data_IF_084459869744
#
_entry.id   IF_084459869744
#
_cell.length_a   1.000
_cell.length_b   1.000
_cell.length_c   1.000
_cell.angle_alpha   90.00
_cell.angle_beta   90.00
_cell.angle_gamma   90.00
#
_symmetry.space_group_name_H-M   'P 1'
#
loop_
_entity.id
_entity.type
_entity.pdbx_description
1 polymer ?
#
# COMPACT_ATOMS: atom_id res chain seq x y z
N UNK A 1 18.02 -18.35 -7.06
CA UNK A 1 17.05 -17.68 -8.25
C UNK A 1 15.65 -17.23 -8.00
N UNK A 2 15.60 -16.06 -8.38
CA UNK A 2 15.52 -15.52 -8.89
C UNK A 2 15.50 -14.24 -8.56
N UNK A 3 16.70 -13.15 -9.37
CA UNK A 3 16.77 -11.95 -9.44
C UNK A 3 16.33 -11.52 -10.66
N UNK A 4 16.79 -12.00 -11.40
CA UNK A 4 16.74 -11.46 -13.19
C UNK A 4 15.19 -10.90 -14.18
N UNK A 5 14.67 -11.65 -12.68
CA UNK A 5 12.82 -11.17 -13.85
C UNK A 5 12.49 -9.09 -13.63
N UNK A 6 13.27 -8.93 -12.70
CA UNK A 6 12.65 -7.21 -12.19
C UNK A 6 12.72 -6.38 -13.26
N UNK A 7 14.23 -6.01 -14.08
CA UNK A 7 14.45 -4.92 -15.17
C UNK A 7 13.31 -4.99 -16.08
N UNK A 8 13.21 -6.48 -16.64
CA UNK A 8 12.30 -6.84 -18.04
C UNK A 8 11.10 -6.36 -17.21
N UNK A 9 10.15 -6.80 -16.51
CA UNK A 9 8.88 -6.27 -16.00
C UNK A 9 8.66 -4.52 -16.19
N UNK A 10 9.80 -4.23 -15.37
CA UNK A 10 9.88 -2.35 -15.76
C UNK A 10 9.91 -2.18 -17.00
N UNK A 11 10.78 -2.69 -17.46
CA UNK A 11 11.09 -2.08 -19.29
C UNK A 11 10.06 -2.28 -19.81
N UNK A 12 9.44 -3.53 -19.68
CA UNK A 12 8.39 -3.76 -20.79
C UNK A 12 6.79 -3.52 -20.61
N UNK A 13 6.69 -3.03 -19.24
CA UNK A 13 5.47 -2.50 -18.19
C UNK A 13 5.48 -0.63 -18.59
N UNK A 14 6.15 -0.35 -18.45
CA UNK A 14 7.07 0.73 -18.58
C UNK A 14 6.94 1.44 -20.20
N UNK A 15 7.86 0.68 -21.39
CA UNK A 15 8.00 0.89 -22.35
C UNK A 15 6.52 1.16 -23.65
N UNK A 16 5.79 0.01 -23.41
CA UNK A 16 4.21 0.09 -23.86
C UNK A 16 3.23 0.56 -23.42
N UNK A 17 3.18 1.10 -22.10
CA UNK A 17 2.01 1.84 -22.02
C UNK A 17 2.61 3.31 -21.11
N UNK A 18 3.62 3.53 -21.36
CA UNK A 18 4.11 4.97 -20.65
C UNK A 18 4.27 5.69 -21.43
N UNK A 19 4.44 5.93 -22.93
CA UNK A 19 4.14 6.36 -24.08
C UNK A 19 3.38 6.60 -25.16
N UNK A 20 2.53 5.71 -25.10
CA UNK A 20 0.99 6.03 -25.58
C UNK A 20 0.46 6.22 -24.88
N UNK A 21 0.28 6.47 -23.41
CA UNK A 21 -1.20 6.65 -22.71
C UNK A 21 -0.98 7.09 -21.54
N UNK A 22 0.32 7.54 -21.05
CA UNK A 22 0.83 8.55 -20.00
C UNK A 22 0.47 9.92 -20.35
N UNK A 23 0.21 10.75 -19.38
CA UNK A 23 0.01 12.32 -19.43
C UNK A 23 1.66 12.55 -19.16
N UNK A 24 1.82 13.22 -19.77
CA UNK A 24 3.44 13.60 -19.64
C UNK A 24 3.87 14.00 -18.75
N UNK A 25 2.95 15.32 -17.60
CA UNK A 25 3.04 15.93 -16.94
C UNK A 25 2.99 15.04 -15.41
N UNK A 26 2.24 13.34 -15.72
CA UNK A 26 2.05 13.21 -14.77
C UNK A 26 3.62 11.74 -14.23
N UNK A 27 4.49 11.74 -15.82
CA UNK A 27 5.45 10.92 -15.52
C UNK A 27 6.26 11.11 -14.87
N UNK A 28 7.04 12.05 -13.96
CA UNK A 28 7.99 12.77 -13.06
C UNK A 28 7.16 12.11 -11.84
N UNK A 29 5.64 12.00 -11.42
CA UNK A 29 4.74 11.69 -10.10
C UNK A 29 5.23 9.76 -10.28
N UNK A 30 4.75 9.10 -11.46
CA UNK A 30 4.97 7.87 -10.90
C UNK A 30 5.78 7.07 -11.20
N UNK A 31 7.45 8.00 -11.70
CA UNK A 31 8.32 7.29 -11.36
C UNK A 31 9.37 7.39 -10.29
N UNK A 32 8.55 8.48 -9.66
CA UNK A 32 8.75 8.63 -8.06
C UNK A 32 8.44 7.62 -7.18
N UNK A 33 6.76 7.03 -7.37
CA UNK A 33 5.84 6.23 -6.86
C UNK A 33 6.67 4.71 -6.91
N UNK A 34 6.98 4.54 -8.00
CA UNK A 34 7.16 2.87 -8.52
C UNK A 34 8.83 3.34 -7.86
N UNK A 35 9.82 4.40 -7.60
CA UNK A 35 11.00 3.88 -6.95
C UNK A 35 11.15 3.96 -5.54
N UNK A 36 9.65 4.59 -5.10
CA UNK A 36 9.49 3.99 -3.48
C UNK A 36 8.91 3.10 -3.11
N UNK A 37 8.21 2.57 -4.05
CA UNK A 37 7.88 0.69 -4.29
C UNK A 37 8.84 -0.47 -4.25
N UNK A 38 10.02 0.37 -5.09
CA UNK A 38 11.23 -0.71 -5.67
C UNK A 38 11.87 -0.93 -4.16
N UNK A 39 12.42 0.48 -3.54
CA UNK A 39 12.94 0.85 -1.91
C UNK A 39 12.71 -0.45 -1.29
N UNK A 40 11.08 -0.22 -0.88
CA UNK A 40 10.71 -1.00 -0.03
C UNK A 40 10.41 -2.22 -0.07
N UNK A 41 11.03 -3.19 -1.32
CA UNK A 41 11.15 -4.64 -1.62
C UNK A 41 13.00 -4.45 -1.69
N UNK A 42 13.63 -4.10 -2.01
CA UNK A 42 15.00 -4.08 -1.98
C UNK A 42 15.66 -4.26 -0.59
N UNK A 43 15.47 -3.20 0.10
CA UNK A 43 15.67 -3.59 1.47
C UNK A 43 15.30 -4.99 2.46
N UNK A 44 16.36 -5.25 2.99
CA UNK A 44 16.69 -6.62 3.65
C UNK A 44 16.25 -6.47 5.24
N UNK A 45 15.45 -7.03 5.86
CA UNK A 45 14.02 -7.76 5.47
C UNK A 45 13.14 -6.74 4.39
N UNK A 46 12.38 -7.50 2.96
CA UNK A 46 11.48 -6.44 2.35
C UNK A 46 9.82 -5.84 3.28
N UNK A 47 10.17 -4.36 3.17
CA UNK A 47 8.60 -4.10 3.76
C UNK A 47 7.59 -4.77 3.14
N UNK A 48 6.77 -4.74 3.94
CA UNK A 48 5.07 -4.86 3.39
C UNK A 48 4.08 -4.48 3.96
N UNK A 49 2.99 -4.17 3.22
CA UNK A 49 1.56 -3.69 3.67
C UNK A 49 1.02 -4.81 4.33
N UNK A 50 0.29 -4.49 5.29
CA UNK A 50 -0.73 -5.76 6.33
C UNK A 50 -1.84 -5.43 5.79
N UNK A 51 -2.54 -6.34 4.84
CA UNK A 51 -3.86 -6.78 4.54
C UNK A 51 -4.58 -7.38 5.04
N UNK A 52 -4.64 -7.96 6.62
CA UNK A 52 -5.15 -8.82 7.44
C UNK A 52 -6.44 -8.88 7.70
N UNK A 53 -6.51 -6.94 7.86
CA UNK A 53 -7.67 -6.78 8.29
C UNK A 53 -8.97 -7.05 7.53
N UNK A 54 -10.31 -7.52 7.46
CA UNK A 54 -11.14 -7.90 6.76
C UNK A 54 -12.59 -7.22 7.52
N UNK A 55 -13.30 -6.55 6.54
CA UNK A 55 -14.96 -5.87 7.18
C UNK A 55 -15.09 -7.12 7.81
N UNK A 56 -15.88 -6.18 9.09
CA UNK A 56 -16.15 -7.04 10.30
C UNK A 56 -15.20 -6.91 11.31
N UNK A 57 -14.15 -6.82 11.42
CA UNK A 57 -13.09 -7.32 12.33
C UNK A 57 -13.36 -5.71 13.00
N UNK A 58 -12.75 -5.95 14.76
CA UNK A 58 -12.53 -5.07 15.48
C UNK A 58 -11.48 -3.89 15.01
N UNK A 59 -12.19 -2.35 15.21
CA UNK A 59 -11.15 -1.84 14.67
C UNK A 59 -9.73 -1.55 15.64
N UNK A 60 -8.58 -1.53 15.49
CA UNK A 60 -7.65 -2.00 16.31
C UNK A 60 -7.17 -0.04 15.75
N UNK A 61 -7.06 0.58 17.12
CA UNK A 61 -6.76 2.31 17.07
C UNK A 61 -5.06 2.33 16.77
N UNK A 62 -4.32 0.71 17.13
CA UNK A 62 -3.14 0.96 17.13
C UNK A 62 -2.35 0.85 15.75
N UNK A 63 -3.34 -0.10 14.92
CA UNK A 63 -2.93 0.10 13.60
C UNK A 63 -3.59 0.77 12.57
N UNK A 64 -4.87 1.35 12.88
CA UNK A 64 -5.60 2.33 11.64
C UNK A 64 -5.69 3.53 12.49
N UNK A 65 -5.66 4.62 11.90
CA UNK A 65 -6.86 5.98 11.71
C UNK A 65 -8.07 5.62 11.31
N UNK A 66 -8.80 6.60 12.32
CA UNK A 66 -10.52 6.79 11.21
C UNK A 66 -10.59 7.44 10.00
N UNK A 67 -10.76 6.86 9.05
CA UNK A 67 -11.44 7.60 7.93
C UNK A 67 -12.44 9.20 8.06
N UNK A 68 -13.17 8.71 7.76
CA UNK A 68 -14.17 9.58 7.63
C UNK A 68 -15.41 9.55 8.90
N UNK A 69 -15.55 8.50 9.47
CA UNK A 69 -16.48 8.57 10.68
C UNK A 69 -15.46 7.54 11.87
N UNK A 70 -15.90 7.59 13.11
CA UNK A 70 -15.87 6.85 14.26
C UNK A 70 -16.32 5.75 14.58
N UNK A 71 -16.12 4.43 14.60
CA UNK A 71 -16.42 2.93 15.32
C UNK A 71 -15.68 2.23 15.91
N UNK A 72 -16.35 1.07 16.04
CA UNK A 72 -15.35 -0.22 16.50
C UNK A 72 -15.32 -1.11 15.93
N UNK A 73 -16.02 -1.07 14.38
CA UNK A 73 -15.54 -2.49 13.60
C UNK A 73 -15.32 -2.12 12.71
N UNK A 74 -14.48 -2.50 11.50
CA UNK A 74 -14.31 -2.22 10.42
C UNK A 74 -15.22 -2.57 9.52
N UNK A 75 -15.84 -1.39 8.56
CA UNK A 75 -16.41 -1.27 7.28
C UNK A 75 -15.28 -1.72 6.24
N UNK A 76 -14.59 -1.41 5.94
CA UNK A 76 -13.42 -1.32 4.86
C UNK A 76 -12.31 -0.87 5.51
N UNK A 77 -10.68 -1.22 4.71
CA UNK A 77 -9.70 -0.37 4.67
C UNK A 77 -9.30 0.33 3.68
N UNK A 78 -8.97 1.87 3.68
CA UNK A 78 -8.82 2.15 2.89
C UNK A 78 -7.50 2.46 2.41
N UNK A 79 -6.86 2.36 3.30
CA UNK A 79 -5.55 2.02 3.00
C UNK A 79 -4.42 1.24 4.30
N UNK A 80 -3.70 0.01 4.33
CA UNK A 80 -2.88 -1.02 4.44
C UNK A 80 -2.05 -0.35 5.58
N UNK A 81 -2.29 -1.15 6.86
CA UNK A 81 -0.77 -0.77 7.92
C UNK A 81 0.39 -1.33 7.43
N UNK A 82 1.47 -0.47 7.46
CA UNK A 82 2.45 -0.82 6.69
C UNK A 82 3.75 -1.17 7.61
N UNK A 83 4.83 -2.28 7.75
CA UNK A 83 5.35 -3.01 8.63
C UNK A 83 6.36 -3.03 7.96
N UNK A 84 7.68 -2.89 9.09
CA UNK A 84 9.08 -3.10 8.17
C UNK A 84 9.17 -4.78 7.68
N UNK A 85 8.68 -5.56 8.09
CA UNK A 85 8.61 -6.62 7.68
C UNK A 85 7.55 -7.46 7.50
N UNK A 86 7.36 -8.49 7.42
CA UNK A 86 6.38 -9.89 7.57
C UNK A 86 6.53 -10.03 8.84
N UNK A 87 4.99 -9.59 9.86
CA UNK A 87 5.23 -9.99 11.22
C UNK A 87 5.94 -9.21 12.10
N UNK A 88 7.14 -7.96 11.36
CA UNK A 88 7.37 -6.79 12.24
C UNK A 88 7.19 -5.90 12.61
N UNK A 89 7.30 -5.09 13.11
CA UNK A 89 7.40 -3.86 13.75
C UNK A 89 6.40 -2.94 12.89
N UNK A 90 5.26 -2.20 13.00
CA UNK A 90 4.65 -0.97 12.61
C UNK A 90 5.72 0.15 12.08
N UNK A 91 5.41 0.22 10.76
CA UNK A 91 6.36 1.93 10.61
C UNK A 91 4.95 2.64 10.09
N UNK A 92 3.86 2.44 9.70
CA UNK A 92 2.67 3.20 9.38
C UNK A 92 1.95 2.69 10.18
N UNK A 93 0.67 3.54 10.50
CA UNK A 93 -0.87 3.23 10.60
C UNK A 93 -1.19 3.16 9.48
N UNK A 94 -2.38 2.62 9.12
CA UNK A 94 -3.48 1.82 8.23
C UNK A 94 -4.34 2.97 8.41
N UNK A 95 -5.39 3.33 7.27
CA UNK A 95 -6.24 4.48 7.30
C UNK A 95 -7.74 3.30 6.83
N UNK A 96 -8.53 2.93 8.05
CA UNK A 96 -9.74 2.43 7.83
C UNK A 96 -10.92 3.21 7.74
N UNK A 97 -11.81 2.78 7.32
CA UNK A 97 -13.59 2.93 7.81
C UNK A 97 -14.19 2.22 8.70
N UNK A 98 -14.79 3.04 9.49
CA UNK A 98 -15.68 2.05 10.58
C UNK A 98 -16.96 1.94 10.41
N UNK A 99 -17.65 0.72 10.64
CA UNK A 99 -19.27 1.24 10.05
C UNK A 99 -19.74 2.27 10.85
N UNK A 100 -20.13 3.14 10.24
CA UNK A 100 -20.96 4.69 11.09
C UNK A 100 -22.30 4.02 11.99
N UNK A 101 -22.14 4.52 13.28
CA UNK A 101 -23.25 4.60 14.01
C UNK A 101 -24.78 4.71 13.06
N UNK A 102 -25.23 3.71 12.76
CA UNK A 102 -26.74 3.83 12.34
C UNK A 102 -27.50 5.11 13.45
N UNK A 103 -27.66 6.36 12.98
CA UNK A 103 -27.88 7.18 13.85
C UNK A 103 -29.91 6.41 14.50
#
# INVERSE_FOLDING_TARGET
MSVVLIPVVQHAFVKTYWDNKCIPAMKPFIKKCLFLCWMMVVQGPPMCFDWSTKHGSQFDTNLYRHYTSSGTVVEFVVWPAMCLHIEGPLIAKGVAQPVGKTA
#
